data_IF_689848432121
#
_entry.id   IF_689848432121
#
_cell.length_a   1.000
_cell.length_b   1.000
_cell.length_c   1.000
_cell.angle_alpha   90.00
_cell.angle_beta   90.00
_cell.angle_gamma   90.00
#
_symmetry.space_group_name_H-M   'P 1'
#
loop_
_entity.id
_entity.type
_entity.pdbx_description
1 polymer ?
#
# COMPACT_ATOMS: atom_id res chain seq x y z
N UNK A 1 -15.52 -17.93 5.27
CA UNK A 1 -15.64 -16.91 5.85
C UNK A 1 -16.19 -17.20 7.89
N UNK A 2 -15.16 -17.49 9.05
CA UNK A 2 -15.75 -17.98 9.76
C UNK A 2 -14.52 -18.42 10.84
N UNK A 3 -13.13 -17.57 10.87
CA UNK A 3 -12.08 -17.73 11.54
C UNK A 3 -12.33 -16.39 12.80
N UNK A 4 -13.18 -16.79 13.98
CA UNK A 4 -13.45 -16.03 15.12
C UNK A 4 -12.34 -16.83 16.42
N UNK A 5 -10.64 -16.35 15.92
CA UNK A 5 -10.01 -16.60 17.63
C UNK A 5 -9.48 -15.29 18.07
N UNK A 6 -9.74 -15.06 19.06
CA UNK A 6 -9.38 -13.99 19.97
C UNK A 6 -8.44 -13.53 19.69
N UNK A 7 -7.05 -14.19 20.22
CA UNK A 7 -6.08 -14.60 20.66
C UNK A 7 -4.76 -14.41 19.22
N UNK A 8 -5.17 -14.32 18.25
CA UNK A 8 -4.53 -13.79 17.03
C UNK A 8 -3.16 -13.20 17.33
N UNK A 9 -1.93 -13.33 17.08
CA UNK A 9 -0.73 -12.35 18.05
C UNK A 9 -0.21 -11.67 16.51
N UNK A 10 -0.19 -12.30 15.56
CA UNK A 10 0.30 -11.53 14.38
C UNK A 10 -0.56 -12.17 13.07
N UNK A 11 -0.54 -11.52 11.95
CA UNK A 11 -1.13 -11.43 10.95
C UNK A 11 -0.15 -11.40 9.91
N UNK A 12 0.19 -11.73 9.11
CA UNK A 12 2.43 -11.79 8.23
C UNK A 12 0.99 -11.51 6.37
N UNK A 13 1.20 -11.03 5.88
CA UNK A 13 0.77 -10.65 4.71
C UNK A 13 2.24 -10.68 3.76
N UNK A 14 2.24 -12.09 3.28
CA UNK A 14 3.54 -12.30 2.22
C UNK A 14 4.13 -11.69 1.00
N UNK A 15 2.51 -11.18 0.58
CA UNK A 15 2.65 -10.52 -0.62
C UNK A 15 1.63 -9.37 -0.50
N UNK A 16 1.33 -8.40 -0.89
CA UNK A 16 0.83 -7.01 -1.43
C UNK A 16 -0.69 -7.77 -1.81
N UNK A 17 -1.53 -7.06 -0.60
CA UNK A 17 -2.81 -7.47 -0.46
C UNK A 17 -3.22 -6.65 -1.91
N UNK A 18 -4.45 -6.62 -2.55
CA UNK A 18 -5.02 -6.23 -3.72
C UNK A 18 -5.66 -4.70 -3.52
N UNK A 19 -5.98 -4.18 -1.94
CA UNK A 19 -6.77 -3.13 -1.32
C UNK A 19 -6.62 -2.69 0.04
N UNK A 20 -6.68 -1.61 -0.06
CA UNK A 20 -6.49 -1.44 1.65
C UNK A 20 -7.88 -1.77 2.39
N UNK A 21 -8.78 -2.27 1.79
CA UNK A 21 -10.26 -2.85 2.40
C UNK A 21 -9.33 -4.47 3.09
N UNK A 22 -9.34 -4.63 2.05
CA UNK A 22 -8.55 -6.41 2.67
C UNK A 22 -7.78 -6.13 3.10
N UNK A 23 -6.71 -5.23 3.33
CA UNK A 23 -5.43 -5.51 4.10
C UNK A 23 -6.51 -5.36 5.44
N UNK A 24 -6.95 -4.01 5.79
CA UNK A 24 -7.50 -3.93 6.90
C UNK A 24 -8.57 -4.79 7.59
N UNK A 25 -9.39 -5.63 6.95
CA UNK A 25 -10.11 -6.61 7.34
C UNK A 25 -9.59 -7.54 7.62
N UNK A 26 -8.65 -7.46 6.47
CA UNK A 26 -7.59 -9.38 7.23
C UNK A 26 -6.63 -9.21 8.64
N UNK A 27 -6.06 -7.94 8.54
CA UNK A 27 -4.93 -7.46 10.09
C UNK A 27 -6.35 -7.30 10.76
N UNK A 28 -7.56 -6.95 10.35
CA UNK A 28 -8.01 -6.93 12.00
C UNK A 28 -8.68 -8.18 12.80
N UNK A 29 -8.05 -8.88 11.88
CA UNK A 29 -8.29 -10.41 12.81
C UNK A 29 -7.64 -10.61 13.95
N UNK A 30 -6.61 -9.93 13.79
CA UNK A 30 -5.06 -9.96 15.46
C UNK A 30 -5.95 -9.02 16.17
N UNK A 31 -5.44 -9.66 17.57
CA UNK A 31 -5.78 -8.98 18.82
C UNK A 31 -7.37 -8.54 19.25
N UNK A 32 -8.39 -9.43 18.94
CA UNK A 32 -9.77 -8.97 19.30
C UNK A 32 -9.56 -9.27 20.70
N UNK A 33 -8.95 -9.73 21.67
CA UNK A 33 -8.79 -10.03 23.04
C UNK A 33 -8.37 -8.75 23.43
N UNK A 34 -7.94 -8.01 22.54
CA UNK A 34 -7.32 -6.38 22.99
C UNK A 34 -6.03 -6.31 23.41
N UNK A 35 -5.16 -7.51 22.97
CA UNK A 35 -3.87 -7.48 23.61
C UNK A 35 -2.78 -7.11 22.65
N UNK A 36 -1.99 -6.70 22.79
CA UNK A 36 -0.97 -6.25 21.71
C UNK A 36 -0.86 -7.32 20.75
N UNK A 37 -0.74 -7.21 19.32
CA UNK A 37 -1.07 -7.94 17.92
C UNK A 37 0.03 -7.36 17.20
N UNK A 38 0.50 -7.50 16.09
CA UNK A 38 1.38 -7.53 15.21
C UNK A 38 0.85 -7.56 13.33
N UNK A 39 0.91 -6.55 12.59
CA UNK A 39 0.11 -6.69 11.70
C UNK A 39 1.77 -6.18 10.47
N UNK A 40 1.72 -7.61 9.68
CA UNK A 40 3.65 -7.22 9.28
C UNK A 40 3.23 -7.63 7.42
N UNK A 41 3.51 -6.58 6.77
CA UNK A 41 3.37 -7.00 5.32
C UNK A 41 4.86 -6.53 4.61
N UNK A 42 5.03 -7.85 4.19
CA UNK A 42 6.40 -7.65 2.80
C UNK A 42 6.01 -7.19 1.73
N UNK A 43 6.54 -6.12 1.22
CA UNK A 43 6.24 -5.20 -0.14
C UNK A 43 7.58 -5.51 -1.13
N UNK A 44 7.22 -6.08 -1.98
CA UNK A 44 7.60 -5.96 -3.53
C UNK A 44 7.27 -5.17 -4.78
N UNK A 45 7.87 -4.27 -5.33
CA UNK A 45 7.23 -3.51 -6.56
C UNK A 45 7.09 -4.97 -7.36
N UNK A 46 7.32 -6.45 -7.42
CA UNK A 46 7.47 -6.98 -7.64
C UNK A 46 5.80 -7.43 -8.31
N UNK A 47 5.48 -7.62 -6.79
CA UNK A 47 3.61 -7.84 -6.63
C UNK A 47 2.83 -6.98 -7.23
N UNK A 48 2.90 -6.08 -7.58
CA UNK A 48 2.16 -4.73 -7.87
C UNK A 48 2.56 -4.84 -9.51
N UNK A 49 3.56 -5.35 -9.84
CA UNK A 49 3.29 -5.94 -11.19
C UNK A 49 2.55 -6.87 -11.40
N UNK A 50 2.77 -8.32 -11.17
CA UNK A 50 1.94 -9.05 -10.80
C UNK A 50 0.45 -9.03 -10.90
N UNK A 51 -0.07 -8.29 -10.22
CA UNK A 51 -1.87 -8.00 -9.56
C UNK A 51 -1.93 -6.79 -10.76
N UNK A 52 -1.15 -6.27 -11.34
CA UNK A 52 -1.41 -5.44 -12.26
C UNK A 52 -1.36 -6.17 -13.63
N UNK A 53 -0.64 -7.24 -13.84
CA UNK A 53 -1.10 -8.00 -14.84
C UNK A 53 -2.47 -9.08 -14.62
N UNK A 54 -2.29 -9.42 -13.79
CA UNK A 54 -3.56 -10.33 -13.14
C UNK A 54 -5.19 -9.57 -13.38
N UNK A 55 -5.06 -8.38 -13.02
CA UNK A 55 -6.04 -7.13 -13.69
C UNK A 55 -6.48 -6.98 -14.81
N UNK A 56 -5.32 -6.77 -15.46
CA UNK A 56 -5.52 -6.76 -17.29
C UNK A 56 -6.01 -8.16 -17.66
N UNK A 57 -5.67 -9.22 -17.47
CA UNK A 57 -5.77 -10.56 -18.16
C UNK A 57 -7.12 -10.67 -17.96
N UNK A 58 -7.48 -10.34 -16.88
CA UNK A 58 -8.72 -10.76 -16.35
C UNK A 58 -10.10 -10.32 -17.27
N UNK A 59 -11.35 -11.06 -17.23
CA UNK A 59 -12.42 -10.76 -17.44
C UNK A 59 -13.24 -9.69 -17.31
N UNK A 60 -12.81 -8.94 -16.56
CA UNK A 60 -13.58 -7.93 -16.07
C UNK A 60 -14.02 -6.80 -16.82
N UNK A 61 -15.16 -5.82 -17.06
CA UNK A 61 -15.12 -4.54 -17.99
C UNK A 61 -14.62 -3.99 -17.59
N UNK A 62 -13.93 -3.17 -18.55
CA UNK A 62 -12.91 -1.70 -18.06
C UNK A 62 -12.70 -1.11 -17.10
N UNK A 63 -13.99 -0.70 -16.85
CA UNK A 63 -14.83 0.17 -15.74
C UNK A 63 -14.02 -0.78 -14.32
N UNK A 64 -14.50 -1.97 -14.03
CA UNK A 64 -14.06 -2.80 -13.23
C UNK A 64 -12.29 -3.04 -13.21
N UNK A 65 -12.12 -3.25 -13.95
CA UNK A 65 -10.37 -3.25 -14.20
C UNK A 65 -9.63 -1.74 -13.39
N UNK A 66 -10.40 -0.51 -14.12
CA UNK A 66 -10.00 0.48 -13.91
C UNK A 66 -10.12 0.69 -11.91
N UNK A 67 -10.88 0.17 -11.76
CA UNK A 67 -11.29 0.29 -10.08
C UNK A 67 -10.68 -0.32 -9.06
N UNK A 68 -10.03 -1.61 -10.18
CA UNK A 68 -9.01 -2.47 -9.43
C UNK A 68 -7.54 -2.01 -9.18
N UNK A 69 -7.55 -1.46 -10.64
CA UNK A 69 -6.22 -0.60 -10.69
C UNK A 69 -5.80 0.61 -10.10
N UNK A 70 -6.85 1.10 -9.40
CA UNK A 70 -7.26 2.34 -8.64
C UNK A 70 -7.33 1.95 -7.33
N UNK A 71 -7.78 0.52 -6.89
CA UNK A 71 -7.21 -0.01 -5.92
C UNK A 71 -5.88 -0.40 -5.41
N UNK A 72 -5.33 -0.99 -5.92
CA UNK A 72 -4.13 -1.39 -5.87
C UNK A 72 -3.18 -0.35 -5.44
N UNK A 73 -3.27 0.86 -6.99
CA UNK A 73 -2.63 1.68 -6.84
C UNK A 73 -2.36 2.69 -5.45
N UNK A 74 -3.54 2.58 -4.69
CA UNK A 74 -3.53 3.26 -3.26
C UNK A 74 -2.61 2.42 -2.33
N UNK A 75 -2.61 1.15 -2.66
CA UNK A 75 -2.16 0.26 -1.47
C UNK A 75 -0.77 -0.15 -1.89
N UNK A 76 -0.33 0.30 -3.09
CA UNK A 76 1.51 0.42 -3.32
C UNK A 76 1.97 1.77 -2.47
N UNK A 77 1.02 3.03 -3.06
CA UNK A 77 0.87 4.00 -2.49
C UNK A 77 1.28 3.63 -0.82
N UNK A 78 0.31 3.15 -0.17
CA UNK A 78 0.46 2.76 1.66
C UNK A 78 1.48 2.51 2.08
N UNK A 79 1.90 1.13 1.08
CA UNK A 79 3.07 0.74 1.28
C UNK A 79 4.28 1.43 1.01
N UNK A 80 4.34 2.03 0.06
CA UNK A 80 5.45 3.51 -0.27
C UNK A 80 5.45 4.45 0.68
N UNK A 81 4.86 4.71 1.32
CA UNK A 81 4.97 5.98 2.47
C UNK A 81 5.55 5.63 3.08
N UNK A 82 6.52 6.43 3.34
CA UNK A 82 7.54 6.24 5.12
C UNK A 82 7.34 7.78 6.02
N UNK A 83 6.36 8.07 5.61
CA UNK A 83 6.27 9.38 6.46
C UNK A 83 5.12 9.01 7.15
N UNK A 84 3.91 8.84 7.02
CA UNK A 84 2.33 9.46 7.71
C UNK A 84 2.08 8.38 8.10
N UNK A 85 1.68 8.06 9.49
CA UNK A 85 1.11 7.51 10.25
C UNK A 85 0.39 6.22 9.38
N UNK A 86 0.71 5.13 9.82
CA UNK A 86 -0.34 3.80 8.88
C UNK A 86 -1.39 3.91 9.44
N UNK A 87 -1.82 4.33 10.60
CA UNK A 87 -3.27 4.56 11.41
C UNK A 87 -3.83 5.71 10.67
N UNK A 88 -3.47 6.85 10.83
CA UNK A 88 -4.07 8.12 9.65
C UNK A 88 -4.33 7.93 8.60
N UNK A 89 -3.32 7.05 7.62
CA UNK A 89 -3.73 6.84 6.29
C UNK A 89 -5.00 5.86 6.49
N UNK A 90 -4.58 4.62 6.66
CA UNK A 90 -5.73 3.87 6.85
C UNK A 90 -7.38 4.34 7.25
N UNK A 91 -7.51 5.12 8.41
CA UNK A 91 -8.66 5.59 9.00
C UNK A 91 -9.48 6.33 8.06
N UNK A 92 -7.96 7.56 7.77
CA UNK A 92 -8.41 8.38 5.88
C UNK A 92 -8.77 7.97 5.46
N UNK A 93 -8.89 6.74 4.54
CA UNK A 93 -9.26 5.80 3.58
C UNK A 93 -10.73 5.78 4.07
N UNK A 94 -11.40 5.25 5.42
CA UNK A 94 -12.82 5.13 5.49
C UNK A 94 -13.44 6.49 6.34
N UNK A 95 -12.99 7.18 5.91
CA UNK A 95 -13.56 8.85 5.86
C UNK A 95 -13.63 8.99 7.92
N UNK A 96 -12.82 8.45 8.45
CA UNK A 96 -12.76 8.82 9.79
C UNK A 96 -10.99 8.94 10.22
N UNK A 97 -11.25 9.91 11.15
CA UNK A 97 -9.80 11.13 11.61
C UNK A 97 -9.41 10.39 12.79
N UNK A 98 -7.96 10.75 12.75
CA UNK A 98 -6.95 9.98 13.90
C UNK A 98 -6.03 10.95 14.00
N UNK A 99 -5.91 11.34 15.61
CA UNK A 99 -4.96 12.48 15.85
C UNK A 99 -3.94 11.02 15.68
N UNK A 100 -2.39 12.00 15.26
CA UNK A 100 -1.23 11.09 14.83
C UNK A 100 -0.36 11.30 16.14
N UNK A 101 -1.08 11.86 17.65
CA UNK A 101 -0.51 11.56 19.10
C UNK A 101 -0.82 10.72 19.49
N UNK A 102 -2.20 9.97 19.18
CA UNK A 102 -2.75 8.67 19.81
C UNK A 102 -2.28 7.00 19.33
N UNK A 103 -1.48 7.19 18.39
CA UNK A 103 -0.42 6.62 17.59
C UNK A 103 0.01 5.87 18.51
N UNK A 104 0.73 6.58 19.37
CA UNK A 104 1.46 6.04 20.83
C UNK A 104 2.99 5.53 19.78
N UNK A 105 3.48 5.64 19.18
CA UNK A 105 4.51 4.98 18.17
C UNK A 105 4.11 3.86 18.15
N UNK A 106 3.56 2.88 17.94
CA UNK A 106 3.14 1.89 17.69
C UNK A 106 2.65 1.42 16.46
N UNK A 107 3.09 2.05 15.29
CA UNK A 107 3.52 1.72 13.53
C UNK A 107 4.99 2.18 13.43
N UNK A 108 5.56 1.35 12.30
CA UNK A 108 7.00 1.52 12.01
C UNK A 108 7.54 3.11 11.13
N UNK A 109 6.02 4.12 11.19
CA UNK A 109 6.50 5.01 10.52
C UNK A 109 6.63 6.24 11.57
N UNK A 110 5.73 5.84 12.51
CA UNK A 110 5.76 6.89 14.18
C UNK A 110 6.94 6.01 14.67
N UNK A 111 7.70 5.13 14.65
CA UNK A 111 9.02 4.79 15.26
C UNK A 111 10.27 5.06 14.65
N UNK A 112 9.57 5.45 13.40
CA UNK A 112 10.82 5.93 12.41
C UNK A 112 11.77 7.29 13.08
N UNK A 113 12.55 7.73 13.00
CA UNK A 113 13.44 8.69 13.59
C UNK A 113 13.95 9.80 12.84
N UNK A 114 13.92 9.14 11.03
CA UNK A 114 14.93 9.71 10.30
C UNK A 114 13.94 11.39 9.91
N UNK A 115 14.79 12.02 9.56
CA UNK A 115 14.16 13.47 9.34
C UNK A 115 14.33 13.04 7.51
N UNK A 116 12.85 13.85 7.17
CA UNK A 116 12.55 13.71 5.94
C UNK A 116 13.04 15.04 5.34
N UNK A 117 13.70 15.15 3.78
CA UNK A 117 13.81 16.10 3.82
C UNK A 117 12.80 16.73 2.29
N UNK A 118 12.34 17.66 1.77
CA UNK A 118 11.60 17.76 0.53
C UNK A 118 13.15 18.30 -0.29
N UNK A 119 13.25 17.49 -1.34
CA UNK A 119 13.32 17.95 -2.18
C UNK A 119 13.14 18.31 -3.70
N UNK A 120 13.44 19.43 -4.86
CA UNK A 120 12.72 19.09 -5.98
C UNK A 120 13.73 18.25 -7.04
N UNK A 121 12.53 17.47 -8.04
CA UNK A 121 13.42 16.84 -8.46
C UNK A 121 12.61 16.76 -9.93
N UNK A 122 11.81 17.76 -10.17
CA UNK A 122 11.15 18.50 -11.46
C UNK A 122 12.22 18.42 -12.72
N UNK A 123 13.43 18.58 -12.36
CA UNK A 123 14.46 18.91 -13.84
C UNK A 123 14.78 17.46 -14.40
N UNK A 124 14.88 16.57 -13.39
CA UNK A 124 14.79 14.73 -13.58
C UNK A 124 13.51 14.26 -14.07
N UNK A 125 12.21 14.49 -13.96
CA UNK A 125 11.21 14.41 -13.95
C UNK A 125 11.24 14.59 -15.83
N UNK A 126 11.30 16.07 -15.78
CA UNK A 126 10.84 16.91 -17.19
C UNK A 126 12.02 15.93 -17.94
N UNK A 127 13.73 15.79 -18.08
CA UNK A 127 14.47 14.82 -18.55
C UNK A 127 13.84 13.29 -19.01
N UNK A 128 13.31 12.78 -17.95
CA UNK A 128 12.76 11.28 -17.89
C UNK A 128 11.79 11.79 -19.09
N UNK A 129 10.82 12.49 -18.97
CA UNK A 129 9.71 12.28 -20.18
C UNK A 129 9.83 12.45 -21.18
N UNK A 130 10.44 13.98 -21.77
CA UNK A 130 11.93 14.26 -22.63
C UNK A 130 12.21 12.95 -23.75
N UNK A 131 13.16 11.80 -22.53
CA UNK A 131 13.41 10.80 -23.07
C UNK A 131 12.54 9.34 -23.51
N UNK A 132 11.32 9.84 -22.69
CA UNK A 132 10.30 8.48 -23.22
C UNK A 132 9.87 9.12 -24.52
N UNK A 133 9.21 10.88 -24.73
CA UNK A 133 8.94 11.17 -26.05
C UNK A 133 9.88 11.45 -27.28
N UNK A 134 11.16 10.87 -26.54
CA UNK A 134 12.16 11.13 -27.84
C UNK A 134 12.36 10.05 -28.61
N UNK A 135 11.99 8.31 -27.99
CA UNK A 135 12.01 7.52 -28.06
C UNK A 135 10.68 6.48 -28.44
N UNK A 136 10.13 5.99 -29.51
CA UNK A 136 8.52 5.78 -29.69
C UNK A 136 8.69 4.23 -29.64
N UNK A 137 9.45 3.56 -28.62
CA UNK A 137 9.18 2.09 -28.21
C UNK A 137 10.82 1.76 -27.41
N UNK A 138 10.39 1.92 -26.50
CA UNK A 138 11.66 1.14 -25.19
C UNK A 138 10.99 -0.15 -25.53
N UNK A 139 11.07 -0.51 -25.86
CA UNK A 139 10.82 -2.48 -25.68
C UNK A 139 12.03 -2.89 -25.43
N UNK A 140 11.92 -3.89 -24.29
CA UNK A 140 12.79 -4.24 -23.56
C UNK A 140 14.04 -5.67 -24.75
N UNK A 141 13.08 -5.78 -25.87
CA UNK A 141 13.64 -7.15 -26.48
C UNK A 141 13.92 -6.32 -27.81
N UNK A 142 14.97 -5.63 -28.16
CA UNK A 142 15.85 -4.93 -29.15
C UNK A 142 17.45 -4.80 -28.38
#
# INVERSE_FOLDING_TARGET
MGIDKPDVRFVIHHSLPKSLEGYYQETGRAGRDGKPSDCILYFGYGDVFTLKKMINDGDGSEEQKERQRGMLNRMSTYCDDQKDCRRVTILRYFGEAFNVADCNKTCDNCLHKGVFEERDFSEFAIAVIETIKAHKYLTINQ
#
